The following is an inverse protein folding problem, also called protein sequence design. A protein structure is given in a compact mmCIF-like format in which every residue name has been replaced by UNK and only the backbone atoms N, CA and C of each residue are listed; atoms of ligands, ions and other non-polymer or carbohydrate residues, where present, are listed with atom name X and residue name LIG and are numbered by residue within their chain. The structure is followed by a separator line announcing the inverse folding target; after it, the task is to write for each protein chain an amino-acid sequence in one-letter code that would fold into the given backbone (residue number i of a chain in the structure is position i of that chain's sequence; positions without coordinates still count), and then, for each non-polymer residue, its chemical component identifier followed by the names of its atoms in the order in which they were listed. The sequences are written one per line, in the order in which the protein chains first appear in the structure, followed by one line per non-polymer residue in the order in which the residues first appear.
data_IF_280145279195
#
_entry.id   IF_280145279195
#
_cell.length_a   1.000
_cell.length_b   1.000
_cell.length_c   1.000
_cell.angle_alpha   90.00
_cell.angle_beta   90.00
_cell.angle_gamma   90.00
#
_symmetry.space_group_name_H-M   'P 1'
#
loop_
_entity.id
_entity.type
_entity.pdbx_description
1 polymer ?
#
# COMPACT_ATOMS: atom_id res chain seq x y z
N UNK A 1 4.70 12.56 -7.61
CA UNK A 1 3.91 12.08 -8.05
C UNK A 1 3.66 10.41 -6.90
N UNK A 2 2.73 10.79 -6.10
CA UNK A 2 2.54 9.71 -4.92
C UNK A 2 2.23 8.24 -5.37
N UNK A 3 2.60 7.36 -5.71
CA UNK A 3 2.48 5.66 -5.27
C UNK A 3 2.30 5.11 -4.30
N UNK A 4 1.90 5.25 -3.31
CA UNK A 4 1.71 4.44 -2.13
C UNK A 4 0.17 3.53 -2.11
N UNK A 5 0.23 2.30 -2.16
CA UNK A 5 -0.88 1.52 -1.84
C UNK A 5 -1.89 1.97 -1.25
N UNK A 6 -3.17 2.39 -1.34
CA UNK A 6 -4.16 3.05 -1.39
C UNK A 6 -4.43 2.29 0.23
N UNK A 7 -3.87 2.89 1.54
CA UNK A 7 -4.61 2.36 3.02
C UNK A 7 -5.87 2.90 3.06
N UNK A 8 -6.75 2.52 3.79
CA UNK A 8 -7.82 3.11 4.73
C UNK A 8 -8.28 2.21 5.26
N UNK A 9 -8.69 2.82 6.63
CA UNK A 9 -9.13 2.51 7.81
C UNK A 9 -10.21 3.02 8.20
N UNK A 10 -11.28 1.71 8.74
CA UNK A 10 -12.22 1.61 9.22
C UNK A 10 -12.33 1.22 10.85
N UNK A 11 -13.33 2.57 11.83
CA UNK A 11 -13.06 2.55 12.91
C UNK A 11 -13.99 1.08 13.64
N UNK A 12 -13.95 0.35 14.11
CA UNK A 12 -14.75 -0.79 14.78
C UNK A 12 -14.53 -0.64 16.28
N UNK A 13 -13.73 0.23 16.91
CA UNK A 13 -13.46 0.35 18.05
C UNK A 13 -14.72 -0.01 19.11
N UNK A 14 -16.04 -0.06 18.94
CA UNK A 14 -16.88 -0.61 19.57
C UNK A 14 -17.53 -1.87 19.81
N UNK A 15 -16.18 -2.53 18.97
CA UNK A 15 -16.19 -4.16 18.61
C UNK A 15 -15.07 -4.25 18.99
N UNK A 16 -14.15 -3.69 20.06
CA UNK A 16 -13.13 -4.12 20.04
C UNK A 16 -11.88 -3.91 18.93
N UNK A 17 -11.81 -3.30 18.12
CA UNK A 17 -11.17 -3.58 16.67
C UNK A 17 -11.20 -2.56 16.12
N UNK A 18 -9.81 -2.62 15.71
CA UNK A 18 -9.58 -1.23 14.19
C UNK A 18 -9.31 -2.27 13.10
N UNK A 19 -10.06 -1.54 11.38
CA UNK A 19 -9.75 -2.35 10.27
C UNK A 19 -9.55 -1.99 9.55
N UNK A 20 -7.61 -2.26 8.92
CA UNK A 20 -7.05 -1.36 7.84
C UNK A 20 -6.85 -2.01 6.61
N UNK A 21 -7.75 -1.53 5.50
CA UNK A 21 -7.61 -1.92 4.32
C UNK A 21 -6.31 -1.69 3.29
N UNK A 22 -5.57 -2.61 2.78
CA UNK A 22 -4.35 -2.71 1.88
C UNK A 22 -4.61 -2.78 0.46
N UNK A 23 -4.84 -2.27 -0.15
CA UNK A 23 -5.23 -1.97 -1.81
C UNK A 23 -3.44 -2.41 -2.56
N UNK A 24 -3.36 -3.28 -3.00
CA UNK A 24 -2.24 -3.77 -3.83
C UNK A 24 -2.47 -3.76 -5.29
N UNK A 25 -2.14 -2.66 -6.05
CA UNK A 25 -2.47 -2.22 -7.66
C UNK A 25 -1.63 -3.61 -8.00
N UNK A 26 -2.29 -4.21 -9.04
CA UNK A 26 -1.83 -4.99 -10.09
C UNK A 26 -1.84 -4.77 -11.71
N UNK A 27 -1.31 -4.46 -12.15
CA UNK A 27 -1.30 -4.02 -13.34
C UNK A 27 -1.17 -5.32 -14.60
N UNK A 28 -2.22 -5.40 -15.04
CA UNK A 28 -2.23 -6.24 -15.74
C UNK A 28 -2.85 -5.41 -17.27
N UNK A 29 -2.29 -6.08 -18.59
CA UNK A 29 -2.33 -5.51 -19.81
C UNK A 29 -1.72 -6.34 -20.72
N UNK A 30 -1.82 -6.34 -22.06
CA UNK A 30 -0.95 -7.23 -23.30
C UNK A 30 -0.41 -6.00 -23.72
N UNK A 31 1.01 -6.02 -24.38
CA UNK A 31 1.79 -5.29 -25.02
C UNK A 31 0.82 -4.70 -26.23
N UNK A 32 1.14 -3.27 -26.42
CA UNK A 32 0.53 -3.06 -28.07
C UNK A 32 1.43 -3.51 -29.15
N UNK A 33 0.94 -3.34 -30.40
CA UNK A 33 1.53 -3.99 -31.44
C UNK A 33 2.91 -2.74 -31.63
N UNK A 34 4.13 -3.60 -31.43
CA UNK A 34 5.40 -2.98 -32.05
C UNK A 34 5.21 -2.74 -33.32
N UNK A 35 5.52 -1.36 -33.32
CA UNK A 35 5.84 -1.09 -34.80
C UNK A 35 7.24 -0.94 -34.90
N UNK A 36 8.56 -0.49 -34.27
CA UNK A 36 9.82 -1.35 -34.25
C UNK A 36 10.41 -1.46 -32.56
N UNK A 37 11.39 -2.04 -32.97
CA UNK A 37 12.44 -2.20 -31.76
C UNK A 37 13.17 -1.13 -31.42
N UNK A 38 12.82 -0.13 -31.94
CA UNK A 38 13.89 1.12 -31.24
C UNK A 38 13.21 2.32 -30.78
N UNK A 39 11.76 2.15 -31.13
CA UNK A 39 11.31 4.07 -30.79
C UNK A 39 10.00 3.66 -30.00
N UNK A 40 9.58 3.30 -28.89
CA UNK A 40 9.05 2.95 -28.21
C UNK A 40 9.18 2.97 -26.83
N UNK A 41 9.76 4.21 -25.99
CA UNK A 41 9.30 4.31 -23.91
C UNK A 41 8.13 3.88 -23.69
N UNK A 42 7.80 2.65 -23.46
CA UNK A 42 6.71 2.46 -22.76
C UNK A 42 6.14 3.23 -21.78
N UNK A 43 4.84 3.81 -22.65
CA UNK A 43 3.79 4.94 -22.21
C UNK A 43 2.54 3.79 -21.98
N UNK A 44 2.27 3.76 -20.59
CA UNK A 44 1.24 2.68 -20.23
C UNK A 44 0.15 3.57 -19.75
N UNK A 45 -1.13 3.85 -20.34
CA UNK A 45 -2.15 4.52 -20.01
C UNK A 45 -3.28 3.12 -18.88
N UNK A 46 -3.31 3.80 -17.45
CA UNK A 46 -4.27 3.20 -17.09
C UNK A 46 -5.52 3.29 -17.25
N UNK A 47 -6.39 2.50 -17.56
CA UNK A 47 -7.70 2.21 -18.13
C UNK A 47 -8.84 2.17 -17.04
N UNK A 48 -9.12 0.49 -16.13
CA UNK A 48 -10.15 0.83 -15.67
C UNK A 48 -9.74 -0.17 -14.07
N UNK A 49 -9.98 -0.47 -13.22
CA UNK A 49 -10.25 -1.87 -12.43
C UNK A 49 -11.05 -2.84 -12.76
N UNK A 50 -10.01 -3.90 -12.89
CA UNK A 50 -10.73 -5.39 -13.58
C UNK A 50 -10.99 -6.19 -13.12
N UNK A 51 -10.65 -6.67 -11.45
CA UNK A 51 -10.74 -7.32 -10.42
C UNK A 51 -10.62 -6.88 -8.68
N UNK A 52 -11.50 -7.42 -7.96
CA UNK A 52 -10.28 -7.27 -6.64
C UNK A 52 -10.71 -8.88 -6.29
N UNK A 53 -9.52 -9.11 -5.67
CA UNK A 53 -9.92 -10.39 -4.81
C UNK A 53 -9.05 -9.95 -3.40
N UNK A 54 -10.11 -9.98 -1.97
CA UNK A 54 -9.60 -10.00 -0.59
C UNK A 54 -9.14 -11.30 0.08
N UNK A 55 -7.66 -11.08 0.52
CA UNK A 55 -7.28 -12.02 0.88
C UNK A 55 -7.43 -12.57 2.30
N UNK A 56 -7.36 -11.40 3.40
CA UNK A 56 -7.23 -11.97 4.51
C UNK A 56 -8.64 -10.65 5.43
N UNK A 57 -9.33 -11.58 6.71
CA UNK A 57 -9.68 -10.30 7.23
C UNK A 57 -9.93 -11.02 8.67
N UNK A 58 -8.91 -11.23 8.99
CA UNK A 58 -7.97 -11.88 10.32
C UNK A 58 -7.58 -11.01 11.11
N UNK A 59 -7.37 -11.22 12.31
CA UNK A 59 -6.82 -10.91 13.47
C UNK A 59 -5.42 -10.45 13.41
N UNK A 60 -4.67 -9.15 13.37
CA UNK A 60 -2.98 -9.15 13.14
C UNK A 60 -2.26 -8.65 14.43
N UNK A 61 -1.33 -9.48 15.01
CA UNK A 61 -0.38 -8.73 16.04
C UNK A 61 0.46 -7.73 15.55
N UNK A 62 -0.06 -7.35 14.19
CA UNK A 62 1.45 -6.12 13.72
C UNK A 62 1.17 -6.11 12.05
N UNK A 63 1.47 -5.46 11.70
CA UNK A 63 2.10 -4.83 10.49
C UNK A 63 3.68 -4.20 10.38
N UNK A 64 4.45 -4.84 9.86
CA UNK A 64 6.01 -4.38 9.40
C UNK A 64 5.60 -4.35 8.16
N UNK A 65 6.32 -2.81 7.63
CA UNK A 65 6.24 -2.04 6.19
C UNK A 65 8.03 -2.27 6.09
N UNK A 66 8.69 -3.00 5.28
CA UNK A 66 10.06 -2.52 5.13
C UNK A 66 10.04 -2.10 3.85
N UNK A 67 10.88 -0.52 4.07
CA UNK A 67 11.31 -0.09 2.79
C UNK A 67 12.34 1.17 3.53
N UNK A 68 13.32 1.63 2.28
CA UNK A 68 14.37 2.68 2.66
C UNK A 68 13.24 3.50 2.70
N UNK A 69 12.30 4.06 2.60
CA UNK A 69 11.62 5.59 2.73
C UNK A 69 10.82 5.29 3.83
N UNK A 70 11.37 4.87 4.79
CA UNK A 70 10.83 4.54 6.53
C UNK A 70 10.31 6.29 6.96
N UNK A 71 11.31 7.36 6.76
CA UNK A 71 11.13 8.42 7.57
C UNK A 71 9.34 8.92 6.69
N UNK A 72 9.26 8.92 5.49
CA UNK A 72 8.40 9.30 4.61
C UNK A 72 7.22 8.42 5.20
N UNK A 73 7.45 7.67 5.59
CA UNK A 73 6.00 6.69 5.51
C UNK A 73 5.97 6.73 7.03
N UNK A 74 6.21 6.91 8.10
CA UNK A 74 6.01 7.40 9.31
C UNK A 74 5.44 8.84 9.11
N UNK A 75 6.20 9.51 9.00
CA UNK A 75 5.57 11.25 8.55
C UNK A 75 3.88 10.86 7.98
N UNK A 76 3.93 9.98 6.32
CA UNK A 76 2.41 9.75 6.28
C UNK A 76 1.99 9.60 7.02
N UNK A 77 1.79 8.32 8.04
CA UNK A 77 1.52 7.49 8.90
C UNK A 77 0.45 8.47 10.18
N UNK A 78 1.63 9.33 11.26
CA UNK A 78 1.80 9.62 12.05
C UNK A 78 1.51 11.09 12.45
N UNK A 79 1.36 11.74 10.85
CA UNK A 79 1.81 13.51 10.85
C UNK A 79 0.31 14.30 11.96
N UNK A 80 1.01 15.15 12.71
CA UNK A 80 -0.26 15.48 13.76
C UNK A 80 -0.71 16.07 13.33
N UNK A 81 -1.12 16.82 12.07
CA UNK A 81 -2.19 17.41 11.59
C UNK A 81 -3.15 16.76 10.77
N UNK A 82 -2.42 15.71 9.53
CA UNK A 82 -3.17 14.77 8.76
C UNK A 82 -2.67 13.74 8.23
N UNK A 83 -2.11 13.14 9.15
CA UNK A 83 -1.43 11.46 8.76
C UNK A 83 -2.75 10.52 9.07
N UNK A 84 -2.44 9.73 8.04
CA UNK A 84 -3.65 8.99 7.51
C UNK A 84 -4.12 8.03 9.02
N UNK A 85 -3.16 7.53 9.87
CA UNK A 85 -3.43 6.81 11.43
C UNK A 85 -3.08 7.84 12.54
N UNK A 86 -3.55 9.47 12.39
CA UNK A 86 -3.06 10.12 13.36
C UNK A 86 -4.23 10.18 14.17
N UNK A 87 -5.70 9.81 14.13
CA UNK A 87 -6.49 10.09 14.81
C UNK A 87 -6.51 8.62 15.93
N UNK A 88 -5.91 7.56 15.46
CA UNK A 88 -5.59 6.36 15.65
C UNK A 88 -4.33 6.28 16.86
N UNK A 89 -3.80 7.01 16.69
CA UNK A 89 -2.34 6.91 16.70
C UNK A 89 -2.38 7.29 18.48
N UNK A 90 -2.07 6.37 19.71
CA UNK A 90 -1.91 6.69 20.96
C UNK A 90 -3.11 6.27 21.81
N UNK A 91 -4.30 5.89 21.28
CA UNK A 91 -5.28 5.85 21.80
C UNK A 91 -5.63 3.94 20.95
N UNK A 92 -5.47 3.42 19.99
CA UNK A 92 -5.58 2.13 19.19
C UNK A 92 -4.34 1.60 18.67
N UNK A 93 -3.44 2.16 18.09
CA UNK A 93 -2.56 1.86 17.61
C UNK A 93 -0.99 2.12 18.26
N UNK A 94 0.38 1.93 17.53
CA UNK A 94 1.35 2.26 18.32
C UNK A 94 1.93 2.37 16.63
N UNK A 95 2.62 3.26 16.18
CA UNK A 95 2.93 3.16 14.86
C UNK A 95 4.84 3.81 15.19
N UNK A 96 5.92 2.75 14.87
CA UNK A 96 7.19 2.85 15.50
C UNK A 96 8.43 2.87 14.25
N UNK A 97 9.08 3.17 14.17
CA UNK A 97 10.58 2.61 13.40
C UNK A 97 11.23 1.80 14.00
N UNK A 98 11.30 0.16 13.84
CA UNK A 98 11.87 -0.57 14.45
C UNK A 98 12.52 -1.70 14.19
N UNK A 99 13.44 -2.52 13.89
CA UNK A 99 14.60 -3.54 13.47
C UNK A 99 13.31 -4.59 12.99
N UNK A 100 12.93 -4.91 11.78
CA UNK A 100 12.32 -5.67 11.24
C UNK A 100 12.32 -6.87 11.83
N UNK A 101 13.45 -7.52 11.93
CA UNK A 101 13.72 -9.12 12.50
C UNK A 101 14.21 -8.49 14.41
N UNK A 102 13.69 -8.73 15.40
CA UNK A 102 13.63 -7.89 17.17
C UNK A 102 14.94 -8.76 17.30
N UNK A 103 14.68 -9.86 17.17
CA UNK A 103 16.00 -10.74 17.71
C UNK A 103 17.60 -10.41 16.96
N UNK A 104 17.67 -9.83 15.98
CA UNK A 104 18.73 -9.33 15.20
C UNK A 104 19.12 -7.88 15.23
N UNK A 105 20.02 -7.26 15.50
CA UNK A 105 20.13 -5.67 15.66
C UNK A 105 20.88 -5.29 14.21
N UNK A 106 21.10 -6.24 13.21
CA UNK A 106 21.91 -6.05 12.14
C UNK A 106 20.80 -6.19 11.13
N UNK A 107 19.08 -5.93 11.41
CA UNK A 107 18.08 -6.53 10.63
C UNK A 107 17.50 -5.57 9.99
N UNK A 108 17.23 -5.10 8.94
CA UNK A 108 16.37 -3.72 8.00
C UNK A 108 15.68 -3.32 8.81
N UNK A 109 15.90 -1.75 9.23
CA UNK A 109 14.39 -1.11 10.15
C UNK A 109 13.56 -1.02 9.09
N UNK A 110 12.18 -1.23 9.43
CA UNK A 110 10.75 -1.23 9.35
C UNK A 110 10.01 0.09 9.97
N UNK A 111 8.76 -0.04 8.94
CA UNK A 111 7.81 0.61 9.83
C UNK A 111 6.91 -0.36 10.63
N UNK A 112 6.68 0.01 11.94
CA UNK A 112 5.88 -1.01 12.86
C UNK A 112 4.57 -0.38 13.06
N UNK A 113 3.73 -1.18 12.63
CA UNK A 113 2.14 -0.81 13.11
C UNK A 113 1.29 -1.90 14.09
N UNK A 114 0.84 -1.64 15.49
CA UNK A 114 0.56 -2.54 16.13
C UNK A 114 -0.52 -2.18 16.94
N UNK A 115 -1.64 -2.43 17.57
CA UNK A 115 -2.64 -2.00 18.27
C UNK A 115 -2.43 -2.08 19.88
N UNK A 116 -2.95 -1.26 20.47
CA UNK A 116 -2.78 -0.85 21.88
C UNK A 116 -3.88 -2.25 22.61
N UNK A 117 -3.32 -2.67 23.31
CA UNK A 117 -4.29 -3.54 24.61
C UNK A 117 -5.83 -2.77 24.88
N UNK A 118 -6.65 -3.08 24.99
CA UNK A 118 -7.31 -4.21 24.41
C UNK A 118 -8.05 -3.95 23.49
N UNK A 119 -7.72 -3.29 22.24
CA UNK A 119 -7.97 -3.31 21.10
C UNK A 119 -6.95 -4.33 19.86
N UNK A 120 -8.06 -5.10 19.19
CA UNK A 120 -7.09 -5.88 17.90
C UNK A 120 -6.96 -4.81 16.83
N UNK A 121 -6.35 -5.33 15.96
CA UNK A 121 -5.77 -4.38 14.48
C UNK A 121 -6.32 -5.49 13.80
N UNK A 122 -7.34 -6.05 12.61
CA UNK A 122 -7.52 -6.56 11.57
C UNK A 122 -7.14 -6.04 10.15
N UNK A 123 -6.37 -7.16 9.47
CA UNK A 123 -6.25 -6.19 8.07
C UNK A 123 -6.68 -6.83 7.18
N UNK A 124 -7.25 -6.00 6.07
CA UNK A 124 -7.75 -6.72 5.02
C UNK A 124 -6.72 -6.37 3.43
N UNK A 125 -6.30 -7.15 2.93
CA UNK A 125 -5.37 -6.84 1.93
C UNK A 125 -6.54 -7.32 0.50
N UNK A 126 -6.45 -6.39 -0.24
CA UNK A 126 -7.32 -6.26 -1.59
C UNK A 126 -6.20 -6.03 -2.70
N UNK A 127 -6.39 -7.20 -3.56
CA UNK A 127 -5.70 -7.54 -5.12
C UNK A 127 -6.48 -6.64 -5.70
N UNK A 128 -6.20 -5.75 -6.16
CA UNK A 128 -7.06 -4.51 -7.01
C UNK A 128 -5.99 -4.66 -8.62
N UNK A 129 -6.52 -6.07 -9.31
CA UNK A 129 -6.30 -5.48 -10.90
C UNK A 129 -6.43 -4.50 -11.74
N UNK A 130 -6.11 -3.70 -12.25
CA UNK A 130 -6.17 -2.54 -13.16
C UNK A 130 -5.59 -2.66 -14.69
N UNK A 131 -6.25 -2.95 -15.26
CA UNK A 131 -5.78 -2.69 -16.97
C UNK A 131 -5.34 -1.88 -17.29
N UNK A 132 -4.02 -2.18 -18.19
CA UNK A 132 -3.79 -1.20 -18.87
C UNK A 132 -3.50 -1.76 -19.93
N UNK A 133 -3.95 -0.25 -20.73
CA UNK A 133 -3.50 -0.27 -22.40
C UNK A 133 -2.46 0.83 -22.38
N UNK A 134 -1.47 -0.03 -23.83
CA UNK A 134 -0.92 1.09 -24.87
C UNK A 134 -2.05 1.63 -25.63
N UNK A 135 -1.87 3.05 -25.86
CA UNK A 135 -2.77 4.01 -26.64
C UNK A 135 -2.56 3.70 -28.32
N UNK A 136 -3.22 4.24 -28.93
CA UNK A 136 -3.35 4.09 -30.59
C UNK A 136 -1.85 4.62 -30.99
N UNK A 137 -0.73 4.20 -31.31
CA UNK A 137 0.66 4.74 -31.78
C UNK A 137 0.11 5.69 -33.29
N UNK A 138 0.91 7.02 -33.11
CA UNK A 138 0.85 7.64 -34.25
C UNK A 138 1.92 7.16 -35.34
N UNK A 139 1.39 7.17 -36.66
CA UNK A 139 2.71 6.95 -37.57
C UNK A 139 2.88 8.09 -38.17
N UNK A 140 4.56 8.60 -37.76
CA UNK A 140 5.08 9.50 -38.71
C UNK A 140 5.72 9.34 -39.56
N UNK A 141 5.15 9.42 -40.62
CA UNK A 141 6.04 9.19 -41.70
C UNK A 141 7.02 10.56 -42.34
N UNK A 142 8.30 10.26 -42.70
CA UNK A 142 9.09 11.05 -42.58
C UNK A 142 8.93 12.47 -43.62
#
# INVERSE_FOLDING_TARGET
MKVGPAISVENQSDYGYIKIYYDLPVFVGKEGKKVSAADFKDCYIRTNYIWHDTHTDNDCEFIKILTEHRAVWYEYLTNTTSGLLNEYIGRYLYVNITNYDEGDPDSPLCILIEPIPPYDMRVVINVVKIGVQTGAGVVTTK
#
